data_IF_935059467212
#
_entry.id   IF_935059467212
#
_cell.length_a   1.000
_cell.length_b   1.000
_cell.length_c   1.000
_cell.angle_alpha   90.00
_cell.angle_beta   90.00
_cell.angle_gamma   90.00
#
_symmetry.space_group_name_H-M   'P 1'
#
loop_
_entity.id
_entity.type
_entity.pdbx_description
1 polymer ?
#
# COMPACT_ATOMS: atom_id res chain seq x y z
N UNK A 1 -16.00 -12.93 -4.34
CA UNK A 1 -14.91 -12.43 -3.49
C UNK A 1 -14.08 -11.79 -4.58
N UNK A 2 -12.94 -10.45 -3.85
CA UNK A 2 -12.13 -9.60 -4.06
C UNK A 2 -11.39 -9.34 -3.18
N UNK A 3 -9.80 -8.93 -4.39
CA UNK A 3 -8.25 -8.52 -3.57
C UNK A 3 -8.49 -7.35 -2.39
N UNK A 4 -7.97 -7.92 -1.09
CA UNK A 4 -7.89 -6.89 -0.29
C UNK A 4 -6.31 -6.77 -0.46
N UNK A 5 -5.89 -5.38 0.24
CA UNK A 5 -5.03 -4.83 0.68
C UNK A 5 -4.52 -4.42 2.25
N UNK A 6 -3.81 -5.01 2.43
CA UNK A 6 -3.26 -4.95 4.42
C UNK A 6 -1.91 -4.49 4.73
N UNK A 7 -1.55 -3.90 5.60
CA UNK A 7 -0.59 -3.58 6.63
C UNK A 7 -0.37 -4.09 7.42
N UNK A 8 0.57 -4.70 8.26
CA UNK A 8 1.13 -4.55 9.44
C UNK A 8 3.05 -4.70 9.48
N UNK A 9 2.90 -3.89 10.71
CA UNK A 9 4.21 -3.23 11.43
C UNK A 9 4.55 -4.70 12.17
N UNK A 10 6.21 -4.72 11.13
CA UNK A 10 7.24 -5.50 11.78
C UNK A 10 8.44 -4.62 12.41
N UNK A 11 8.81 -5.72 13.62
CA UNK A 11 10.09 -5.64 14.07
C UNK A 11 11.75 -6.36 13.05
N UNK A 12 12.38 -6.11 13.32
CA UNK A 12 13.54 -7.49 12.99
C UNK A 12 13.25 -8.62 13.09
N UNK A 13 12.68 -8.87 14.47
CA UNK A 13 13.08 -10.61 14.81
C UNK A 13 11.37 -10.77 14.22
N UNK A 14 10.59 -9.98 13.75
CA UNK A 14 9.16 -10.75 13.84
C UNK A 14 9.59 -11.19 12.15
N UNK A 15 9.96 -9.82 11.71
CA UNK A 15 10.31 -10.81 10.14
C UNK A 15 11.45 -11.76 9.77
N UNK A 16 12.37 -12.41 10.83
CA UNK A 16 12.82 -13.55 10.47
C UNK A 16 11.89 -14.79 11.27
N UNK A 17 11.12 -14.53 11.88
CA UNK A 17 10.24 -15.73 12.23
C UNK A 17 9.30 -15.98 11.54
N UNK A 18 9.03 -15.25 10.49
CA UNK A 18 7.93 -15.13 9.55
C UNK A 18 9.20 -16.12 8.50
N UNK A 19 10.19 -15.32 8.45
CA UNK A 19 11.03 -15.54 6.86
C UNK A 19 11.48 -17.51 7.67
N UNK A 20 11.44 -17.51 8.62
CA UNK A 20 11.87 -19.31 9.58
C UNK A 20 10.84 -20.02 9.41
N UNK A 21 9.49 -19.54 9.17
CA UNK A 21 8.30 -20.55 9.38
C UNK A 21 8.05 -20.85 10.81
N UNK A 22 8.66 -19.82 11.54
CA UNK A 22 8.05 -20.25 13.14
C UNK A 22 6.64 -19.16 13.30
N UNK A 23 6.40 -18.10 12.66
CA UNK A 23 5.17 -17.59 13.14
C UNK A 23 4.78 -17.46 11.46
N UNK A 24 3.17 -17.76 11.66
CA UNK A 24 2.43 -17.70 10.48
C UNK A 24 1.59 -15.87 10.31
N UNK A 25 2.25 -15.91 9.05
CA UNK A 25 1.70 -14.36 8.68
C UNK A 25 0.15 -14.16 9.08
N UNK A 26 -0.93 -15.35 9.16
CA UNK A 26 -2.30 -15.27 9.38
C UNK A 26 -2.70 -14.73 11.29
N UNK A 27 -1.36 -15.42 11.50
CA UNK A 27 -1.37 -15.27 13.35
C UNK A 27 -1.06 -13.61 13.33
N UNK A 28 -0.59 -12.80 12.70
CA UNK A 28 0.01 -11.14 12.52
C UNK A 28 -1.30 -10.47 12.90
N UNK A 29 -1.12 -9.09 13.67
CA UNK A 29 -2.54 -8.13 13.70
C UNK A 29 -2.11 -7.66 12.94
N UNK A 30 -3.56 -7.33 12.14
CA UNK A 30 -3.52 -6.44 10.81
C UNK A 30 -3.58 -4.81 11.74
N UNK A 31 -2.93 -3.82 11.17
CA UNK A 31 -2.80 -2.39 11.40
C UNK A 31 -3.50 -1.72 10.82
N UNK A 32 -3.05 -1.87 9.51
CA UNK A 32 -4.38 -1.42 8.43
C UNK A 32 -4.81 -2.34 7.76
N UNK A 33 -6.49 -2.19 7.33
CA UNK A 33 -6.75 -2.24 6.27
C UNK A 33 -7.72 -1.66 5.12
N UNK A 34 -7.10 -1.30 4.01
CA UNK A 34 -7.62 -0.79 3.49
C UNK A 34 -8.48 -0.92 1.91
N UNK A 35 -8.94 -2.56 2.56
CA UNK A 35 -9.80 -3.08 1.33
C UNK A 35 -9.49 -3.45 -0.37
N UNK A 36 -10.24 -2.94 -0.83
CA UNK A 36 -9.41 -3.00 -2.26
C UNK A 36 -9.11 -1.75 -2.99
N UNK A 37 -8.85 -0.70 -2.61
CA UNK A 37 -8.36 0.45 -2.50
C UNK A 37 -6.97 0.71 -3.28
N UNK A 38 -6.18 -0.63 -2.80
CA UNK A 38 -4.36 -1.11 -2.98
C UNK A 38 -4.15 -0.59 -4.53
N UNK A 39 -5.07 -1.07 -5.48
CA UNK A 39 -4.78 -0.64 -6.67
C UNK A 39 -4.73 0.62 -7.14
N UNK A 40 -6.37 1.29 -6.94
CA UNK A 40 -6.65 2.95 -6.83
C UNK A 40 -5.22 3.86 -6.70
N UNK A 41 -4.96 3.41 -5.42
CA UNK A 41 -3.74 4.38 -4.53
C UNK A 41 -2.77 4.29 -5.75
N UNK A 42 -2.15 2.81 -5.73
CA UNK A 42 -0.37 2.27 -6.85
C UNK A 42 -1.10 3.14 -8.18
N UNK A 43 -2.05 3.23 -8.47
CA UNK A 43 -2.37 3.68 -9.89
C UNK A 43 -2.18 5.67 -10.02
N UNK A 44 -3.03 6.04 -8.88
CA UNK A 44 -3.09 7.27 -8.64
C UNK A 44 -1.41 8.04 -8.30
N UNK A 45 -1.04 7.30 -7.50
CA UNK A 45 0.59 7.82 -7.28
C UNK A 45 1.76 7.48 -8.42
N UNK A 46 1.76 6.45 -8.56
CA UNK A 46 2.10 6.00 -9.61
C UNK A 46 2.12 6.28 -11.41
N UNK A 47 0.31 5.92 -11.45
CA UNK A 47 0.27 6.07 -12.86
C UNK A 47 0.81 5.09 -14.02
N UNK A 48 0.18 3.51 -13.13
CA UNK A 48 0.53 2.18 -13.38
C UNK A 48 0.10 1.86 -12.33
N UNK A 49 -0.43 0.22 -12.77
CA UNK A 49 -1.16 -0.90 -12.43
C UNK A 49 -0.26 -1.77 -11.44
N UNK A 50 1.18 -1.77 -11.26
CA UNK A 50 2.13 -3.23 -10.82
C UNK A 50 3.62 -2.13 -9.83
N UNK A 51 4.45 -1.74 -10.69
CA UNK A 51 5.45 -1.26 -9.65
C UNK A 51 5.23 0.32 -10.14
N UNK A 52 5.43 1.05 -8.66
CA UNK A 52 5.72 2.14 -8.54
C UNK A 52 7.29 2.66 -8.46
N UNK A 53 7.44 3.46 -8.89
CA UNK A 53 9.28 3.89 -8.34
C UNK A 53 9.51 4.79 -7.46
N UNK A 54 10.63 4.50 -6.17
CA UNK A 54 10.88 5.09 -5.34
C UNK A 54 10.55 7.21 -5.15
N UNK A 55 10.17 7.57 -3.96
CA UNK A 55 9.44 6.74 -2.57
C UNK A 55 8.06 6.42 -3.10
N UNK A 56 7.44 7.03 -4.08
CA UNK A 56 5.78 6.64 -3.55
C UNK A 56 5.59 5.60 -4.11
N UNK A 57 6.32 4.33 -4.90
CA UNK A 57 5.90 3.31 -4.83
C UNK A 57 6.00 2.22 -3.78
N UNK A 58 6.54 3.10 -2.76
CA UNK A 58 7.16 1.74 -1.46
C UNK A 58 5.42 2.27 -0.55
N UNK A 59 4.45 3.11 -1.00
CA UNK A 59 3.30 3.61 -0.39
C UNK A 59 2.22 2.15 -0.55
N UNK A 60 2.33 1.37 -1.78
CA UNK A 60 1.95 0.11 -2.45
C UNK A 60 3.08 -0.88 -2.73
N UNK A 61 3.95 -1.65 -1.98
CA UNK A 61 5.19 -1.95 -2.34
C UNK A 61 5.33 -3.01 -3.35
N UNK A 62 4.22 -3.08 -4.45
CA UNK A 62 4.36 -4.39 -5.84
C UNK A 62 5.41 -4.74 -6.25
N UNK A 63 6.39 -3.94 -5.82
CA UNK A 63 7.72 -4.22 -6.93
C UNK A 63 8.47 -5.11 -6.34
N UNK A 64 9.30 -5.96 -7.21
CA UNK A 64 9.87 -7.34 -7.03
C UNK A 64 10.82 -7.19 -6.31
N UNK A 65 11.46 -6.20 -5.27
CA UNK A 65 12.74 -6.10 -4.69
C UNK A 65 12.35 -6.05 -3.26
N UNK A 66 10.63 -5.90 -3.27
CA UNK A 66 10.01 -6.02 -2.01
C UNK A 66 9.56 -6.87 -1.36
N UNK A 67 9.44 -8.07 -2.90
CA UNK A 67 8.19 -9.50 -2.85
C UNK A 67 9.63 -10.47 -1.78
N UNK A 68 8.47 -10.67 -0.51
CA UNK A 68 9.27 -11.70 0.18
C UNK A 68 9.02 -13.31 -0.08
N UNK A 69 7.92 -13.45 -0.99
CA UNK A 69 7.54 -14.64 -1.48
C UNK A 69 5.77 -14.63 -0.88
N UNK A 70 5.32 -15.98 -2.23
CA UNK A 70 3.64 -16.44 -1.51
C UNK A 70 3.79 -17.14 -0.24
N UNK A 71 2.89 -16.48 0.54
CA UNK A 71 2.26 -17.49 1.79
C UNK A 71 0.69 -18.19 1.72
N UNK A 72 0.35 -19.34 1.34
CA UNK A 72 -0.82 -19.77 0.46
C UNK A 72 -1.73 -19.23 -0.57
N UNK A 73 -2.54 -18.03 0.49
CA UNK A 73 -3.33 -16.95 -0.61
C UNK A 73 -2.82 -15.82 -1.00
N UNK A 74 -1.58 -15.43 -0.11
CA UNK A 74 -1.27 -14.06 0.43
C UNK A 74 0.01 -13.83 -0.97
N UNK A 75 -0.02 -12.90 -1.32
CA UNK A 75 1.75 -12.39 -1.79
C UNK A 75 2.22 -11.24 -1.00
N UNK A 76 3.90 -10.89 -0.22
CA UNK A 76 3.59 -10.54 0.79
C UNK A 76 4.75 -9.29 0.05
N UNK A 77 4.97 -8.66 0.34
CA UNK A 77 6.08 -7.17 0.13
C UNK A 77 6.46 -7.13 1.70
N UNK A 78 7.97 -6.45 1.82
CA UNK A 78 8.64 -6.15 3.30
C UNK A 78 9.20 -4.77 2.67
N UNK A 79 8.90 -4.13 3.20
CA UNK A 79 9.49 -2.40 3.55
C UNK A 79 10.14 -2.32 4.58
N UNK A 80 11.42 -2.02 4.57
CA UNK A 80 12.34 -1.78 5.37
C UNK A 80 12.25 -0.63 6.50
N UNK A 81 12.68 -0.09 7.68
CA UNK A 81 12.30 1.37 7.81
C UNK A 81 12.14 2.41 7.31
N UNK A 82 13.83 2.49 6.48
CA UNK A 82 14.17 3.53 5.79
C UNK A 82 13.68 3.97 4.64
N UNK A 83 12.50 2.73 3.64
CA UNK A 83 11.91 2.99 2.69
C UNK A 83 10.28 3.29 3.68
N UNK A 84 9.76 2.90 4.22
CA UNK A 84 8.69 3.35 4.99
C UNK A 84 9.09 4.98 5.11
N UNK A 85 10.46 5.29 5.96
CA UNK A 85 10.46 6.49 6.56
C UNK A 85 11.02 7.89 5.14
N UNK A 86 11.02 7.07 3.81
CA UNK A 86 11.35 8.13 2.62
C UNK A 86 9.99 7.83 2.33
N UNK A 87 9.12 6.72 2.13
CA UNK A 87 7.40 6.93 1.50
C UNK A 87 6.65 7.65 2.81
N UNK A 88 6.71 8.38 4.14
CA UNK A 88 6.17 9.11 4.97
C UNK A 88 6.47 10.73 4.51
N UNK A 89 7.97 10.42 4.24
CA UNK A 89 8.10 12.06 3.56
C UNK A 89 7.34 12.44 1.81
N UNK A 90 7.64 11.52 1.11
CA UNK A 90 6.35 11.31 0.01
C UNK A 90 5.65 11.89 0.22
N UNK A 91 4.66 11.37 0.94
CA UNK A 91 3.41 11.73 1.61
C UNK A 91 2.85 12.67 2.20
N UNK A 92 3.92 13.20 2.99
CA UNK A 92 4.15 14.78 3.74
C UNK A 92 3.86 16.01 2.64
N UNK A 93 5.36 15.50 1.70
CA UNK A 93 4.95 16.69 0.29
C UNK A 93 3.61 16.92 -0.45
N UNK A 94 3.03 15.02 -0.54
CA UNK A 94 2.00 15.57 -1.62
C UNK A 94 0.92 16.21 -0.71
N UNK A 95 0.72 17.39 -1.88
CA UNK A 95 -0.70 18.35 -1.45
C UNK A 95 -1.70 17.44 -1.70
N UNK A 96 -3.04 18.43 -1.49
CA UNK A 96 -4.31 17.48 -2.34
C UNK A 96 -4.47 18.08 -3.37
N UNK A 97 -4.34 19.18 -4.48
CA UNK A 97 -4.27 19.47 -4.98
C UNK A 97 -3.63 18.55 -6.59
N UNK A 98 -2.21 18.10 -5.61
CA UNK A 98 -1.07 17.48 -6.50
C UNK A 98 -1.70 15.95 -6.60
N UNK A 99 -2.44 15.32 -5.89
CA UNK A 99 -3.02 14.14 -5.60
C UNK A 99 -4.24 14.00 -6.48
N UNK A 100 -5.53 15.01 -6.59
CA UNK A 100 -6.25 15.12 -7.48
C UNK A 100 -5.89 15.44 -8.78
N UNK A 101 -4.96 16.62 -9.40
CA UNK A 101 -4.25 16.41 -10.81
C UNK A 101 -3.49 14.80 -10.98
N UNK A 102 -3.31 13.80 -10.05
CA UNK A 102 -2.93 12.50 -10.48
C UNK A 102 -4.16 11.66 -10.64
N UNK A 103 -5.24 11.43 -10.14
CA UNK A 103 -6.74 11.17 -9.48
C UNK A 103 -7.26 11.28 -11.10
N UNK A 104 -7.26 10.51 -12.35
CA UNK A 104 -8.67 10.31 -13.05
C UNK A 104 -9.15 8.90 -13.24
N UNK A 105 -10.92 8.82 -12.63
CA UNK A 105 -11.88 7.79 -12.72
C UNK A 105 -11.81 7.18 -14.33
N UNK A 106 -11.49 8.27 -15.25
CA UNK A 106 -11.71 7.62 -16.34
C UNK A 106 -10.85 6.66 -17.23
N UNK A 107 -9.29 6.94 -16.99
CA UNK A 107 -8.31 6.28 -16.41
C UNK A 107 -7.92 5.30 -16.21
N UNK A 108 -8.11 4.99 -14.71
CA UNK A 108 -8.71 3.92 -13.74
C UNK A 108 -9.65 2.61 -15.00
N UNK A 109 -11.24 3.45 -15.04
CA UNK A 109 -11.54 2.55 -16.36
C UNK A 109 -10.49 2.37 -17.43
N UNK A 110 -10.11 3.14 -18.15
CA UNK A 110 -10.02 2.34 -19.00
C UNK A 110 -8.58 1.55 -19.17
N UNK A 111 -7.72 1.64 -17.86
CA UNK A 111 -6.80 1.25 -17.82
C UNK A 111 -6.85 -0.55 -16.82
N UNK A 112 -7.90 -0.61 -16.55
CA UNK A 112 -8.74 -1.86 -16.12
C UNK A 112 -8.04 -1.96 -14.41
N UNK A 113 -7.80 -0.57 -13.93
CA UNK A 113 -7.37 -0.94 -12.16
C UNK A 113 -8.97 -1.60 -11.66
N UNK A 114 -7.97 -2.25 -10.59
CA UNK A 114 -9.10 -2.94 -9.56
C UNK A 114 -9.42 -1.94 -8.19
N UNK A 115 -10.82 -1.98 -8.06
CA UNK A 115 -12.01 -3.07 -8.53
C UNK A 115 -12.82 -1.65 -9.10
N UNK A 116 -12.59 -0.50 -9.77
CA UNK A 116 -12.93 0.34 -10.39
C UNK A 116 -14.34 -0.01 -11.40
N UNK A 117 -15.44 0.38 -11.85
CA UNK A 117 -16.54 0.27 -12.70
C UNK A 117 -16.44 1.48 -12.97
N UNK A 118 -17.65 1.29 -14.03
CA UNK A 118 -18.01 2.54 -15.15
C UNK A 118 -19.31 3.43 -14.46
N UNK A 119 -19.82 2.82 -13.70
CA UNK A 119 -20.89 3.71 -12.88
C UNK A 119 -20.55 4.44 -11.64
N UNK A 120 -19.50 4.28 -11.54
CA UNK A 120 -18.88 4.88 -10.13
C UNK A 120 -18.56 6.77 -10.04
N UNK A 121 -18.79 6.86 -8.72
CA UNK A 121 -18.80 8.64 -8.64
C UNK A 121 -17.10 9.06 -9.09
N UNK A 122 -17.08 9.83 -9.51
CA UNK A 122 -15.12 10.02 -9.59
C UNK A 122 -14.93 11.46 -8.12
N UNK A 123 -16.43 11.91 -7.65
CA UNK A 123 -15.85 12.88 -6.41
C UNK A 123 -15.69 11.64 -5.07
N UNK A 124 -16.31 11.02 -4.88
CA UNK A 124 -16.73 10.27 -3.85
C UNK A 124 -15.55 9.29 -3.92
N UNK A 125 -15.34 8.58 -4.93
CA UNK A 125 -14.22 7.69 -5.61
C UNK A 125 -12.74 7.92 -5.06
N UNK A 126 -12.45 9.53 -5.36
CA UNK A 126 -11.39 9.89 -4.90
C UNK A 126 -11.45 10.61 -3.45
N UNK A 127 -12.34 11.19 -2.27
CA UNK A 127 -12.34 11.40 -1.41
C UNK A 127 -12.17 9.88 -0.71
N UNK A 128 -12.24 8.87 -1.04
CA UNK A 128 -12.15 7.36 -0.23
C UNK A 128 -10.65 7.53 -0.67
N UNK A 129 -9.98 7.63 -2.02
CA UNK A 129 -8.46 7.49 -2.06
C UNK A 129 -7.73 8.36 -1.03
N UNK A 130 -8.51 10.08 -0.78
CA UNK A 130 -7.90 10.38 0.13
C UNK A 130 -7.59 10.24 1.54
N UNK A 131 -9.22 9.82 1.97
CA UNK A 131 -9.07 9.18 3.39
C UNK A 131 -7.74 8.19 3.39
N UNK A 132 -8.06 7.11 2.31
CA UNK A 132 -6.82 6.19 2.44
C UNK A 132 -5.72 6.42 2.74
N UNK A 133 -5.47 7.42 1.69
CA UNK A 133 -3.61 7.92 1.62
C UNK A 133 -3.65 8.68 2.99
N UNK A 134 -4.57 8.98 3.93
CA UNK A 134 -3.76 10.21 5.19
C UNK A 134 -4.05 8.67 6.19
N UNK A 135 -4.70 7.50 5.70
CA UNK A 135 -4.47 6.20 6.84
C UNK A 135 -3.01 5.64 6.69
N UNK A 136 -2.70 5.43 5.47
CA UNK A 136 -1.49 5.00 5.17
C UNK A 136 -0.22 5.96 6.01
N UNK A 137 -0.35 7.37 6.20
CA UNK A 137 0.56 8.24 5.84
C UNK A 137 0.98 8.03 7.52
N UNK A 138 -0.50 8.06 7.98
CA UNK A 138 -0.24 7.85 9.89
C UNK A 138 0.14 6.63 9.68
N UNK A 139 -0.05 5.75 9.29
CA UNK A 139 0.58 4.56 9.76
C UNK A 139 2.26 4.78 9.22
N UNK A 140 2.49 4.69 8.14
CA UNK A 140 4.46 4.89 8.07
C UNK A 140 4.91 5.63 8.93
N UNK A 141 4.03 7.12 9.07
CA UNK A 141 4.76 8.22 9.96
C UNK A 141 4.97 7.65 11.52
N UNK A 142 4.06 6.49 11.86
CA UNK A 142 4.08 6.18 14.02
C UNK A 142 5.44 4.92 13.43
N UNK A 143 5.17 4.27 12.50
CA UNK A 143 6.04 2.82 12.21
C UNK A 143 7.57 3.57 11.60
N UNK A 144 7.73 4.30 11.10
CA UNK A 144 9.17 5.30 11.19
C UNK A 144 9.83 5.71 12.43
N UNK A 145 9.04 6.28 13.14
CA UNK A 145 8.97 6.72 14.17
C UNK A 145 9.68 5.97 15.42
N UNK A 146 9.41 4.75 14.95
CA UNK A 146 9.54 3.85 16.09
C UNK A 146 10.80 2.66 15.09
N UNK A 147 11.05 3.34 14.61
CA UNK A 147 12.30 1.99 13.80
C UNK A 147 12.23 0.96 13.10
N UNK A 148 10.55 0.65 13.21
CA UNK A 148 10.03 -0.80 12.42
C UNK A 148 9.85 -1.07 11.08
N UNK A 149 9.79 -2.04 10.26
CA UNK A 149 9.71 -2.32 8.92
C UNK A 149 7.84 -2.36 8.91
N UNK A 150 7.08 -2.66 7.89
CA UNK A 150 5.65 -3.00 7.36
C UNK A 150 5.90 -4.20 6.48
N UNK A 151 4.80 -5.11 6.74
CA UNK A 151 4.80 -6.10 5.46
C UNK A 151 3.34 -5.65 5.26
N UNK A 152 3.34 -5.33 3.44
CA UNK A 152 2.21 -5.19 3.03
C UNK A 152 1.82 -6.82 2.37
N UNK A 153 0.44 -7.05 2.21
CA UNK A 153 0.31 -8.25 1.72
C UNK A 153 -1.38 -7.87 0.86
N UNK A 154 -1.58 -8.68 -0.15
CA UNK A 154 -3.04 -8.70 -0.77
C UNK A 154 -3.24 -10.06 -1.29
N UNK A 155 -4.60 -10.52 -0.79
CA UNK A 155 -4.96 -11.89 -0.76
C UNK A 155 -6.56 -11.91 -1.00
#
# INVERSE_FOLDING_TARGET
>A
MGMSGRYFVVTKELVESIKSGEISVHDCAVDLDIDKTWQMIQFTLNGNLLEGEPPLGYVVPLAGEQYVGNYSDMDLFLLSNEQVLEAYMALEQLTPEELKQRYSLDQMIAEGVYPVMEDWDAEETFQEIVQTVDDIQALFQATAASGNGIIFYVF
#
